data_IF_798742908154
#
_entry.id   IF_798742908154
#
_cell.length_a   1.000
_cell.length_b   1.000
_cell.length_c   1.000
_cell.angle_alpha   90.00
_cell.angle_beta   90.00
_cell.angle_gamma   90.00
#
_symmetry.space_group_name_H-M   'P 1'
#
loop_
_entity.id
_entity.type
_entity.pdbx_description
1 polymer ?
#
# COMPACT_ATOMS: atom_id res chain seq x y z
N UNK A 1 -9.34 -12.59 10.60
CA UNK A 1 -8.53 -11.14 10.59
C UNK A 1 -7.55 -11.88 9.28
N UNK A 2 -6.76 -12.74 9.64
CA UNK A 2 -5.18 -13.42 8.67
C UNK A 2 -5.54 -14.01 7.46
N UNK A 3 -6.68 -14.07 7.16
CA UNK A 3 -6.46 -14.33 5.23
C UNK A 3 -6.60 -12.82 4.65
N UNK A 4 -7.48 -11.95 5.37
CA UNK A 4 -7.96 -10.29 4.72
C UNK A 4 -6.54 -9.63 4.76
N UNK A 5 -5.77 -9.93 5.68
CA UNK A 5 -3.86 -9.55 5.70
C UNK A 5 -3.58 -10.08 4.51
N UNK A 6 -3.67 -11.83 4.41
CA UNK A 6 -3.06 -12.14 3.10
C UNK A 6 -3.29 -12.11 2.41
N UNK A 7 -4.48 -11.77 1.78
CA UNK A 7 -5.32 -11.11 0.54
C UNK A 7 -5.05 -9.69 0.11
N UNK A 8 -5.04 -8.52 1.26
CA UNK A 8 -4.67 -7.52 1.46
C UNK A 8 -3.23 -7.00 1.26
N UNK A 9 -1.99 -8.07 1.77
CA UNK A 9 -0.79 -7.70 1.40
C UNK A 9 -0.33 -8.56 0.12
N UNK A 10 -1.08 -9.87 -0.27
CA UNK A 10 -0.66 -10.31 -1.43
C UNK A 10 -1.03 -9.70 -2.77
N UNK A 11 -0.41 -10.58 -3.48
CA UNK A 11 -0.45 -10.11 -5.27
C UNK A 11 -2.20 -9.45 -5.50
N UNK A 12 -2.89 -9.98 -4.85
CA UNK A 12 -4.58 -9.16 -5.57
C UNK A 12 -4.09 -7.90 -5.17
N UNK A 13 -3.96 -7.37 -3.73
CA UNK A 13 -3.83 -6.35 -2.76
C UNK A 13 -2.42 -5.46 -3.73
N UNK A 14 -1.20 -5.69 -3.87
CA UNK A 14 -0.71 -5.38 -4.65
C UNK A 14 -0.68 -4.94 -6.46
N UNK A 15 -1.76 -6.08 -6.92
CA UNK A 15 -2.51 -4.89 -8.25
C UNK A 15 -3.44 -3.89 -8.20
N UNK A 16 -4.17 -3.97 -7.21
CA UNK A 16 -4.85 -2.63 -6.83
C UNK A 16 -4.20 -1.49 -6.48
N UNK A 17 -3.21 -1.92 -5.79
CA UNK A 17 -2.22 -0.41 -5.34
C UNK A 17 -1.50 0.04 -6.66
N UNK A 18 -1.15 -1.06 -7.55
CA UNK A 18 -0.58 -0.65 -8.86
C UNK A 18 -1.52 0.25 -9.98
N UNK A 19 -2.71 -0.26 -10.19
CA UNK A 19 -3.94 0.56 -10.41
C UNK A 19 -4.34 1.99 -9.79
N UNK A 20 -4.51 2.09 -8.54
CA UNK A 20 -4.32 3.37 -7.75
C UNK A 20 -3.20 4.14 -8.20
N UNK A 21 -2.38 4.00 -8.00
CA UNK A 21 -1.05 4.32 -8.46
C UNK A 21 -0.90 5.16 -9.82
N UNK A 22 -1.10 4.38 -11.04
CA UNK A 22 -1.62 4.79 -12.29
C UNK A 22 -2.82 5.51 -12.49
N UNK A 23 -4.13 5.25 -11.83
CA UNK A 23 -4.99 6.48 -11.99
C UNK A 23 -4.49 7.70 -11.72
N UNK A 24 -4.28 8.18 -10.40
CA UNK A 24 -3.50 8.67 -9.49
C UNK A 24 -2.08 9.70 -10.40
N UNK A 25 -1.66 9.24 -10.92
CA UNK A 25 -0.54 9.55 -11.96
C UNK A 25 -1.05 10.08 -13.00
N UNK A 26 -1.75 9.43 -13.69
CA UNK A 26 -3.00 10.12 -14.95
C UNK A 26 -3.81 11.43 -14.87
N UNK A 27 -4.41 11.40 -13.23
CA UNK A 27 -5.06 12.60 -12.41
C UNK A 27 -4.20 13.38 -12.30
N UNK A 28 -2.90 13.74 -12.00
CA UNK A 28 -2.00 14.31 -11.69
C UNK A 28 -1.28 15.26 -13.10
N UNK A 29 -0.81 14.71 -14.70
CA UNK A 29 -0.67 14.75 -15.67
C UNK A 29 -1.82 15.57 -16.30
N UNK A 30 -3.13 15.45 -15.63
CA UNK A 30 -4.22 16.08 -16.02
C UNK A 30 -4.64 17.40 -15.54
N UNK A 31 -3.59 17.48 -14.37
CA UNK A 31 -3.76 18.88 -13.52
C UNK A 31 -4.93 18.75 -12.66
N UNK A 32 -5.81 17.43 -12.20
CA UNK A 32 -7.04 17.44 -11.89
C UNK A 32 -6.86 17.41 -10.52
N UNK A 33 -5.57 16.67 -10.45
CA UNK A 33 -4.91 16.01 -9.06
C UNK A 33 -3.73 16.98 -8.16
N UNK A 34 -3.70 17.23 -7.21
CA UNK A 34 -2.90 17.90 -6.17
C UNK A 34 -2.07 17.42 -5.62
N UNK A 35 -0.57 17.71 -5.93
CA UNK A 35 1.07 17.02 -5.47
C UNK A 35 0.73 16.50 -4.22
N UNK A 36 0.01 17.20 -2.89
CA UNK A 36 -0.13 16.78 -1.89
C UNK A 36 -0.59 15.53 -1.89
N UNK A 37 -1.63 15.33 -2.96
CA UNK A 37 -2.80 13.96 -3.08
C UNK A 37 -1.99 13.02 -3.48
N UNK A 38 -1.09 13.15 -4.40
CA UNK A 38 0.28 12.09 -5.28
C UNK A 38 0.68 11.38 -3.82
N UNK A 39 1.75 12.52 -3.22
CA UNK A 39 1.95 12.07 -2.03
C UNK A 39 1.52 11.26 -1.01
N UNK A 40 -0.04 11.71 -0.44
CA UNK A 40 -0.75 11.20 0.40
C UNK A 40 -0.88 9.56 -0.05
N UNK A 41 -1.01 9.16 -1.31
CA UNK A 41 -2.03 8.37 -1.63
C UNK A 41 -0.20 7.05 -1.79
N UNK A 42 0.56 7.87 -2.27
CA UNK A 42 2.00 7.02 -2.32
C UNK A 42 2.69 6.38 -0.81
N UNK A 43 2.59 7.53 0.06
CA UNK A 43 2.92 7.27 1.43
C UNK A 43 1.64 6.20 2.17
N UNK A 44 0.39 6.25 2.15
CA UNK A 44 -0.43 5.25 2.17
C UNK A 44 -0.36 3.82 2.15
N UNK A 45 0.26 4.19 0.60
CA UNK A 45 0.17 2.95 -0.03
C UNK A 45 1.69 1.76 0.89
N UNK A 46 3.05 2.57 0.92
CA UNK A 46 4.01 2.63 1.24
C UNK A 46 3.80 2.20 2.64
N UNK A 47 2.86 2.79 3.28
CA UNK A 47 2.27 2.59 4.90
C UNK A 47 1.80 1.06 4.90
N UNK A 48 1.23 0.77 4.32
CA UNK A 48 -0.01 -0.57 4.17
C UNK A 48 1.16 -1.63 3.54
N UNK A 49 2.04 -1.47 2.52
CA UNK A 49 2.96 -3.07 2.55
C UNK A 49 3.94 -2.94 3.57
N UNK A 50 4.00 -1.88 4.34
CA UNK A 50 5.33 -2.16 5.03
C UNK A 50 5.39 -2.07 6.28
N UNK A 51 3.91 -2.18 6.92
CA UNK A 51 3.61 -2.24 7.85
C UNK A 51 4.26 -3.72 8.34
N UNK A 52 3.67 -4.95 7.98
CA UNK A 52 4.14 -5.99 8.02
C UNK A 52 5.87 -6.26 8.29
N UNK A 53 6.83 -5.69 7.33
CA UNK A 53 8.31 -5.70 7.77
C UNK A 53 8.52 -5.05 8.69
N UNK A 54 7.75 -3.86 9.55
CA UNK A 54 7.99 -3.35 10.85
C UNK A 54 8.00 -3.91 11.75
N UNK A 55 6.51 -4.64 11.30
CA UNK A 55 6.19 -5.38 12.78
C UNK A 55 6.79 -6.49 12.82
N UNK A 56 7.13 -7.33 11.94
CA UNK A 56 8.44 -8.36 12.16
C UNK A 56 9.22 -7.95 12.37
N UNK A 57 9.95 -6.98 12.60
CA UNK A 57 11.21 -6.53 12.60
C UNK A 57 11.36 -6.24 14.12
N UNK A 58 10.05 -6.11 14.69
CA UNK A 58 9.94 -5.63 16.30
C UNK A 58 9.29 -7.17 17.12
N UNK A 59 8.53 -7.50 16.66
CA UNK A 59 8.05 -8.78 17.56
C UNK A 59 9.15 -9.79 17.30
N UNK A 60 9.82 -9.74 15.96
CA UNK A 60 10.74 -11.23 16.61
C UNK A 60 10.44 -12.48 15.68
N UNK A 61 9.31 -12.22 15.20
CA UNK A 61 8.35 -13.12 14.91
C UNK A 61 7.86 -12.97 12.98
N UNK A 62 8.22 -13.82 12.41
CA UNK A 62 8.44 -13.35 10.64
C UNK A 62 7.30 -13.21 10.09
N UNK A 63 5.85 -12.50 10.29
CA UNK A 63 5.58 -11.42 8.90
C UNK A 63 4.20 -12.56 8.82
N UNK A 64 3.83 -12.55 9.66
CA UNK A 64 2.24 -13.48 9.65
C UNK A 64 2.24 -13.88 11.17
N UNK A 65 1.44 -12.85 11.68
CA UNK A 65 0.98 -13.69 13.60
C UNK A 65 -0.50 -13.00 13.82
N UNK A 66 -1.49 -13.43 13.47
CA UNK A 66 -1.63 -14.42 11.74
C UNK A 66 -0.88 -15.55 11.43
#
# INVERSE_FOLDING_TARGET
MCNVLRVATGNAGKAFAAFAIISVGIGFFTGKVSWGLMVGVAAGIAAMFGAPQIVSAISGTSSATC
#
